data_IF_778994038030
#
_entry.id   IF_778994038030
#
_cell.length_a   1.000
_cell.length_b   1.000
_cell.length_c   1.000
_cell.angle_alpha   90.00
_cell.angle_beta   90.00
_cell.angle_gamma   90.00
#
_symmetry.space_group_name_H-M   'P 1'
#
loop_
_entity.id
_entity.type
_entity.pdbx_description
1 polymer ?
#
# COMPACT_ATOMS: atom_id res chain seq x y z
N UNK A 1 -5.30 -68.33 27.16
CA UNK A 1 -6.36 -67.33 27.63
C UNK A 1 -4.99 -65.49 27.67
N UNK A 2 -5.22 -65.35 26.73
CA UNK A 2 -4.81 -63.75 26.71
C UNK A 2 -5.51 -63.11 27.26
N UNK A 3 -5.13 -61.67 28.34
CA UNK A 3 -5.78 -60.64 29.04
C UNK A 3 -5.47 -59.49 28.10
N UNK A 4 -5.98 -59.29 27.01
CA UNK A 4 -6.11 -57.85 26.95
C UNK A 4 -6.57 -56.88 27.65
N UNK A 5 -5.45 -56.44 28.22
CA UNK A 5 -5.53 -55.26 29.29
C UNK A 5 -5.81 -53.87 28.19
N UNK A 6 -7.02 -53.19 28.03
CA UNK A 6 -6.77 -52.04 27.53
C UNK A 6 -6.97 -51.28 28.53
N UNK A 7 -5.70 -50.38 28.48
CA UNK A 7 -5.36 -49.24 28.96
C UNK A 7 -6.16 -47.92 29.06
N UNK A 8 -7.14 -47.70 29.69
CA UNK A 8 -7.94 -46.68 29.90
C UNK A 8 -7.51 -45.38 30.29
N UNK A 9 -6.50 -44.79 29.70
CA UNK A 9 -5.80 -43.62 29.89
C UNK A 9 -5.54 -42.51 28.91
N UNK A 10 -6.21 -42.80 28.00
CA UNK A 10 -6.81 -41.62 26.96
C UNK A 10 -7.54 -41.27 26.83
N UNK A 11 -9.04 -41.30 28.35
CA UNK A 11 -9.89 -40.29 28.73
C UNK A 11 -9.83 -39.16 29.70
N UNK A 12 -8.59 -38.62 30.30
CA UNK A 12 -8.57 -37.67 31.05
C UNK A 12 -7.49 -36.85 30.71
N UNK A 13 -7.94 -35.96 29.59
CA UNK A 13 -7.48 -34.78 29.07
C UNK A 13 -8.08 -33.62 28.92
N UNK A 14 -9.48 -34.48 28.67
CA UNK A 14 -10.72 -32.68 28.37
C UNK A 14 -11.62 -32.37 29.39
N UNK A 15 -10.67 -31.45 30.03
CA UNK A 15 -11.54 -30.64 31.05
C UNK A 15 -10.27 -29.80 31.73
N UNK A 16 -10.39 -28.59 30.97
CA UNK A 16 -11.21 -27.52 31.12
C UNK A 16 -11.33 -26.93 30.06
N UNK A 17 -11.71 -27.04 29.15
CA UNK A 17 -12.39 -26.27 28.08
C UNK A 17 -14.32 -26.16 28.90
N UNK A 18 -14.03 -25.10 29.64
CA UNK A 18 -15.41 -24.47 30.13
C UNK A 18 -16.45 -24.93 29.13
N UNK A 19 -17.47 -25.87 29.67
CA UNK A 19 -18.75 -25.66 28.63
C UNK A 19 -19.19 -24.42 29.06
N UNK A 20 -19.10 -23.92 27.66
CA UNK A 20 -20.10 -22.36 28.13
C UNK A 20 -21.52 -23.34 27.90
N UNK A 21 -22.53 -23.14 28.81
CA UNK A 21 -23.30 -23.82 29.47
C UNK A 21 -24.80 -22.63 28.51
N UNK A 22 -24.64 -21.82 28.24
CA UNK A 22 -25.70 -20.73 27.97
C UNK A 22 -24.64 -19.18 26.92
N UNK A 23 -24.67 -19.81 25.22
CA UNK A 23 -24.02 -18.40 24.86
C UNK A 23 -24.82 -17.27 25.33
N UNK A 24 -23.98 -15.72 25.28
CA UNK A 24 -24.66 -14.80 25.43
C UNK A 24 -25.65 -14.33 24.18
N UNK A 25 -26.63 -13.39 24.78
CA UNK A 25 -27.46 -12.69 23.83
C UNK A 25 -27.11 -12.36 22.47
N UNK A 26 -25.91 -11.52 23.01
CA UNK A 26 -24.97 -11.08 21.74
C UNK A 26 -24.83 -12.03 20.55
N UNK A 27 -24.81 -13.73 21.33
CA UNK A 27 -24.17 -14.28 20.21
C UNK A 27 -25.65 -15.47 19.72
N UNK A 28 -26.05 -15.32 20.49
CA UNK A 28 -27.21 -16.33 20.57
C UNK A 28 -28.64 -16.04 19.25
N UNK A 29 -28.57 -14.47 19.36
CA UNK A 29 -29.45 -14.30 18.25
C UNK A 29 -29.20 -14.11 16.52
N UNK A 30 -28.23 -14.00 16.58
CA UNK A 30 -27.40 -14.57 15.53
C UNK A 30 -27.34 -16.24 14.84
N UNK A 31 -27.83 -17.13 15.57
CA UNK A 31 -28.20 -18.56 15.40
C UNK A 31 -29.05 -19.07 14.40
N UNK A 32 -28.92 -19.61 13.49
CA UNK A 32 -30.27 -20.40 13.03
C UNK A 32 -29.59 -21.88 13.28
N UNK A 33 -30.56 -22.30 14.51
CA UNK A 33 -31.03 -23.44 15.21
C UNK A 33 -32.34 -24.56 14.29
N UNK A 34 -32.45 -23.36 13.12
CA UNK A 34 -32.92 -25.06 11.68
C UNK A 34 -31.54 -25.24 11.01
N UNK A 35 -30.60 -25.10 11.25
CA UNK A 35 -29.24 -25.43 10.08
C UNK A 35 -28.44 -26.30 11.41
N UNK A 36 -28.36 -27.30 10.29
CA UNK A 36 -27.47 -28.75 11.12
C UNK A 36 -25.89 -28.27 11.55
N UNK A 37 -25.65 -27.66 12.82
CA UNK A 37 -23.96 -27.32 12.66
C UNK A 37 -22.86 -28.15 12.01
N UNK A 38 -23.23 -29.69 12.18
CA UNK A 38 -22.19 -30.74 11.42
C UNK A 38 -22.01 -31.00 9.38
N UNK A 39 -23.34 -29.72 9.10
CA UNK A 39 -23.53 -29.95 7.77
C UNK A 39 -22.77 -28.34 7.13
N UNK A 40 -23.82 -27.59 7.99
CA UNK A 40 -23.43 -25.87 7.69
C UNK A 40 -23.39 -25.53 8.89
N UNK A 41 -21.90 -25.36 9.07
CA UNK A 41 -21.51 -24.67 11.00
C UNK A 41 -22.05 -22.97 10.34
N UNK A 42 -21.40 -22.27 9.09
CA UNK A 42 -21.71 -20.91 8.67
C UNK A 42 -23.42 -20.03 8.62
N UNK A 43 -24.18 -21.11 8.23
CA UNK A 43 -25.64 -21.09 8.56
C UNK A 43 -26.56 -21.24 9.54
N UNK A 44 -25.67 -22.62 10.65
CA UNK A 44 -25.69 -22.60 11.95
C UNK A 44 -25.49 -21.33 12.64
N UNK A 45 -24.32 -20.69 12.78
CA UNK A 45 -23.97 -19.57 13.73
C UNK A 45 -24.36 -18.09 13.21
N UNK A 46 -24.63 -17.92 12.24
CA UNK A 46 -24.57 -16.66 11.41
C UNK A 46 -26.02 -16.56 10.25
N UNK A 47 -26.76 -17.66 10.19
CA UNK A 47 -28.06 -17.91 9.31
C UNK A 47 -28.75 -16.81 9.94
N UNK A 48 -29.19 -16.48 11.16
CA UNK A 48 -30.50 -15.49 11.71
C UNK A 48 -29.78 -14.20 11.11
N UNK A 49 -28.26 -13.81 11.26
CA UNK A 49 -27.94 -12.60 10.88
C UNK A 49 -27.74 -11.95 9.61
N UNK A 50 -27.48 -13.53 8.86
CA UNK A 50 -27.41 -13.48 7.55
C UNK A 50 -28.98 -13.56 6.30
N UNK A 51 -29.67 -13.64 7.19
CA UNK A 51 -31.32 -13.37 6.19
C UNK A 51 -31.64 -11.93 6.30
N UNK A 52 -31.43 -11.08 7.58
CA UNK A 52 -31.73 -9.65 7.59
C UNK A 52 -30.20 -8.77 6.99
N UNK A 53 -29.60 -9.17 7.04
CA UNK A 53 -28.49 -8.36 6.95
C UNK A 53 -28.40 -7.51 5.47
N UNK A 54 -28.85 -6.52 5.34
CA UNK A 54 -28.28 -5.10 4.10
C UNK A 54 -26.77 -4.79 4.10
N UNK A 55 -26.13 -4.80 2.97
CA UNK A 55 -25.12 -4.14 2.86
C UNK A 55 -25.33 -3.04 2.27
N UNK A 56 -24.61 -1.46 3.34
CA UNK A 56 -24.81 -0.41 3.61
C UNK A 56 -24.64 0.01 2.03
N UNK A 57 -25.18 0.92 1.53
CA UNK A 57 -25.08 1.86 0.22
C UNK A 57 -23.42 2.29 -0.08
N UNK A 58 -22.70 2.06 -1.04
CA UNK A 58 -21.60 2.11 -1.45
C UNK A 58 -20.51 1.21 -0.49
N UNK A 59 -20.89 -0.08 0.27
CA UNK A 59 -20.25 -1.04 0.50
C UNK A 59 -20.34 -2.35 -0.39
N UNK A 60 -19.17 -2.66 -0.79
CA UNK A 60 -19.47 -3.84 -1.13
C UNK A 60 -19.91 -5.33 -0.67
N UNK A 61 -19.47 -5.17 0.16
CA UNK A 61 -19.91 -6.17 1.50
C UNK A 61 -20.23 -5.95 2.88
N UNK A 62 -21.18 -6.54 3.60
CA UNK A 62 -21.14 -6.55 5.27
C UNK A 62 -21.34 -7.55 6.07
N UNK A 63 -20.30 -7.54 6.99
CA UNK A 63 -20.08 -8.91 7.99
C UNK A 63 -20.48 -8.68 9.38
N UNK A 64 -20.81 -9.12 10.08
CA UNK A 64 -21.18 -9.38 11.45
C UNK A 64 -20.47 -8.89 12.66
N UNK A 65 -18.48 -9.10 12.39
CA UNK A 65 -17.82 -8.79 13.11
C UNK A 65 -17.33 -7.36 12.87
N UNK A 66 -16.55 -7.13 12.18
CA UNK A 66 -15.13 -6.24 11.22
C UNK A 66 -16.50 -4.97 10.75
N UNK A 67 -17.52 -5.16 9.68
CA UNK A 67 -18.48 -3.78 9.74
C UNK A 67 -19.10 -2.97 10.64
N UNK A 68 -19.49 -4.28 11.88
CA UNK A 68 -19.92 -2.90 13.02
C UNK A 68 -18.59 -2.14 13.47
N UNK A 69 -17.71 -2.96 13.85
CA UNK A 69 -16.62 -2.38 14.78
C UNK A 69 -15.93 -1.32 13.61
N UNK A 70 -15.92 -1.31 12.57
CA UNK A 70 -15.42 -0.34 11.60
C UNK A 70 -16.29 0.59 11.68
N UNK A 71 -17.83 0.52 12.15
CA UNK A 71 -18.92 1.91 11.97
C UNK A 71 -18.35 2.56 13.41
N UNK A 72 -18.13 1.51 14.51
CA UNK A 72 -17.94 2.49 16.00
C UNK A 72 -16.98 3.21 15.95
N UNK A 73 -15.94 2.42 15.18
CA UNK A 73 -14.70 3.21 15.14
C UNK A 73 -14.59 4.46 14.33
N UNK A 74 -14.98 4.50 13.62
CA UNK A 74 -15.25 5.54 12.46
C UNK A 74 -15.98 6.69 13.31
N UNK A 75 -17.35 6.46 14.11
CA UNK A 75 -17.71 7.45 15.07
C UNK A 75 -16.62 8.13 16.18
N UNK A 76 -16.28 7.36 16.78
CA UNK A 76 -14.66 7.94 17.45
C UNK A 76 -13.69 8.57 16.77
N UNK A 77 -13.49 8.18 15.47
CA UNK A 77 -12.37 8.67 14.73
C UNK A 77 -12.72 10.37 14.26
N UNK A 78 -13.99 10.52 14.24
CA UNK A 78 -14.83 11.74 13.86
C UNK A 78 -14.78 12.39 14.69
N UNK A 79 -15.00 11.98 15.88
CA UNK A 79 -14.83 13.06 17.15
C UNK A 79 -13.81 13.35 17.55
N UNK A 80 -12.69 12.82 17.19
CA UNK A 80 -11.41 12.99 17.51
C UNK A 80 -10.65 14.00 16.74
N UNK A 81 -10.71 14.11 15.33
CA UNK A 81 -10.89 14.60 14.42
C UNK A 81 -11.76 15.82 15.07
N UNK A 82 -13.10 16.15 15.41
CA UNK A 82 -13.66 17.54 15.40
C UNK A 82 -12.93 18.13 16.77
N UNK A 83 -12.60 17.20 17.58
CA UNK A 83 -11.65 18.19 18.09
C UNK A 83 -10.12 18.88 18.34
N UNK A 84 -10.15 18.77 16.99
CA UNK A 84 -9.46 19.97 16.22
C UNK A 84 -7.95 20.04 16.95
N UNK A 85 -7.15 18.70 17.45
CA UNK A 85 -6.11 19.03 18.35
C UNK A 85 -4.98 19.37 17.27
N UNK A 86 -4.07 19.65 18.16
CA UNK A 86 -2.80 20.34 17.21
C UNK A 86 -2.21 19.60 16.51
N UNK A 87 -1.54 19.60 15.08
CA UNK A 87 -0.83 18.64 14.13
C UNK A 87 -2.00 17.91 13.65
N UNK A 88 -2.72 17.27 14.59
CA UNK A 88 -3.80 16.58 13.79
C UNK A 88 -4.92 17.13 12.75
N UNK A 89 -5.57 18.23 13.40
CA UNK A 89 -6.31 19.26 12.84
C UNK A 89 -6.09 20.07 11.85
N UNK A 90 -4.65 20.39 11.86
CA UNK A 90 -3.81 21.44 10.67
C UNK A 90 -3.98 20.19 9.89
N UNK A 91 -3.81 18.84 10.01
CA UNK A 91 -3.33 17.99 8.90
C UNK A 91 -5.00 17.83 8.30
N UNK A 92 -5.95 17.52 8.91
CA UNK A 92 -6.95 17.40 8.62
C UNK A 92 -7.74 18.45 7.71
N UNK A 93 -7.89 19.26 8.06
CA UNK A 93 -8.23 20.69 7.68
C UNK A 93 -7.72 21.11 6.96
N UNK A 94 -6.21 20.81 6.29
CA UNK A 94 -5.71 21.29 5.50
C UNK A 94 -6.08 20.91 4.09
N UNK A 95 -6.63 19.59 4.03
CA UNK A 95 -6.68 18.59 3.38
C UNK A 95 -8.14 19.18 3.10
N UNK A 96 -9.49 19.15 3.77
CA UNK A 96 -10.70 19.37 3.68
C UNK A 96 -11.01 21.04 2.94
N UNK A 97 -9.62 21.64 2.78
CA UNK A 97 -9.60 23.23 2.33
C UNK A 97 -9.15 22.94 1.07
N UNK A 98 -10.46 22.76 0.39
CA UNK A 98 -10.83 22.09 -1.22
C UNK A 98 -10.82 24.20 -2.46
N UNK A 99 -11.31 24.93 -1.93
CA UNK A 99 -10.33 25.98 -2.54
C UNK A 99 -9.22 26.49 -2.47
N UNK A 100 -8.34 26.43 -1.28
CA UNK A 100 -6.92 26.39 -1.58
C UNK A 100 -6.48 25.53 -2.79
N UNK A 101 -7.11 24.36 -2.44
CA UNK A 101 -6.42 23.14 -3.59
C UNK A 101 -6.81 23.39 -4.56
N UNK A 102 -8.26 24.36 -4.88
CA UNK A 102 -8.83 24.42 -6.53
C UNK A 102 -8.09 25.97 -7.18
N UNK A 103 -7.56 27.00 -6.15
CA UNK A 103 -6.53 27.76 -6.39
C UNK A 103 -4.82 27.81 -6.51
N UNK A 104 -4.45 26.31 -5.86
CA UNK A 104 -3.34 26.02 -5.84
C UNK A 104 -3.01 25.29 -7.56
N UNK A 105 -4.37 24.74 -7.80
CA UNK A 105 -3.90 23.34 -8.89
C UNK A 105 -2.92 22.81 -8.86
N UNK A 106 -1.92 22.62 -9.83
CA UNK A 106 -0.65 21.85 -10.13
C UNK A 106 0.84 22.72 -9.48
N UNK A 107 0.49 24.06 -9.25
CA UNK A 107 1.38 24.97 -8.62
C UNK A 107 2.73 24.11 -7.49
N UNK A 108 2.64 24.20 -6.69
CA UNK A 108 3.02 23.10 -5.90
C UNK A 108 3.68 21.56 -6.25
N UNK A 109 3.72 21.43 -7.47
CA UNK A 109 4.59 20.28 -8.31
C UNK A 109 5.41 20.93 -9.26
N UNK A 110 5.62 22.83 -9.32
CA UNK A 110 5.98 23.43 -10.34
C UNK A 110 8.10 23.73 -10.54
N UNK A 111 8.34 23.45 -9.14
CA UNK A 111 9.60 23.37 -8.50
C UNK A 111 9.82 22.04 -9.52
N UNK A 112 9.44 20.65 -9.07
CA UNK A 112 9.75 19.29 -9.58
C UNK A 112 9.74 19.45 -10.92
N UNK A 113 8.89 19.76 -12.02
CA UNK A 113 8.44 19.60 -13.26
C UNK A 113 9.60 20.62 -13.95
N UNK A 114 9.51 22.15 -12.75
CA UNK A 114 11.58 22.74 -13.37
C UNK A 114 12.29 21.82 -13.32
N UNK A 115 12.22 20.93 -12.53
CA UNK A 115 13.25 20.20 -12.40
C UNK A 115 13.90 19.50 -13.47
N UNK A 116 12.66 18.40 -13.34
CA UNK A 116 12.99 17.46 -14.45
C UNK A 116 13.08 17.62 -15.75
N UNK A 117 12.80 19.14 -16.23
CA UNK A 117 12.83 19.61 -17.71
C UNK A 117 13.92 20.18 -17.55
N UNK A 118 14.79 21.06 -16.65
CA UNK A 118 15.79 21.49 -16.55
C UNK A 118 17.39 20.25 -16.59
N UNK A 119 16.98 19.11 -16.78
CA UNK A 119 17.91 18.18 -16.57
C UNK A 119 18.74 17.80 -17.91
N UNK A 120 19.51 17.74 -18.32
CA UNK A 120 20.62 18.25 -19.92
C UNK A 120 20.73 17.03 -20.22
N UNK A 121 21.20 15.49 -19.22
CA UNK A 121 21.42 13.79 -19.11
C UNK A 121 20.05 13.10 -18.78
N UNK A 122 20.42 12.02 -19.44
CA UNK A 122 19.48 11.02 -18.57
C UNK A 122 20.03 10.89 -17.14
N UNK A 123 21.13 10.76 -16.97
CA UNK A 123 21.80 10.53 -15.67
C UNK A 123 21.38 11.89 -14.73
N UNK A 124 21.33 13.12 -14.74
CA UNK A 124 20.60 14.50 -14.34
C UNK A 124 18.93 13.91 -14.06
N UNK A 125 18.55 13.55 -14.80
CA UNK A 125 17.16 13.70 -14.94
C UNK A 125 16.87 12.45 -13.80
N UNK A 126 17.74 11.23 -14.01
CA UNK A 126 17.60 9.96 -12.96
C UNK A 126 18.10 10.07 -11.42
N UNK A 127 19.32 11.46 -11.39
CA UNK A 127 19.12 12.42 -10.48
C UNK A 127 18.03 12.73 -9.71
N UNK A 128 16.82 13.36 -10.56
CA UNK A 128 15.92 14.29 -10.08
C UNK A 128 15.02 13.34 -9.51
N UNK A 129 14.83 11.97 -10.48
CA UNK A 129 13.22 11.10 -9.92
C UNK A 129 14.08 10.63 -8.61
N UNK A 130 15.17 10.58 -8.39
CA UNK A 130 16.01 10.01 -6.88
C UNK A 130 15.78 11.04 -5.82
N UNK A 131 15.40 12.44 -6.07
CA UNK A 131 15.32 13.84 -5.22
C UNK A 131 13.62 13.18 -5.34
N UNK A 132 13.10 12.95 -5.91
CA UNK A 132 11.15 12.38 -6.17
C UNK A 132 10.63 11.53 -5.12
N UNK A 133 11.85 10.79 -4.94
CA UNK A 133 11.59 9.62 -3.86
C UNK A 133 12.01 9.71 -2.39
N UNK A 134 12.55 11.27 -1.99
CA UNK A 134 12.62 11.93 -0.40
C UNK A 134 10.99 11.96 -0.21
N UNK A 135 10.06 12.35 -1.35
CA UNK A 135 8.94 13.17 -1.05
C UNK A 135 7.84 11.82 -1.14
N UNK A 136 8.15 10.75 -1.38
CA UNK A 136 7.57 9.73 -1.26
C UNK A 136 6.85 9.41 -2.67
N UNK A 137 7.63 9.69 -3.63
CA UNK A 137 7.22 9.59 -5.34
C UNK A 137 8.78 8.48 -5.43
N UNK A 138 8.84 7.27 -5.56
CA UNK A 138 9.91 6.64 -6.11
C UNK A 138 9.50 6.24 -7.59
N UNK A 139 10.37 6.84 -8.61
CA UNK A 139 10.16 6.36 -10.09
C UNK A 139 9.86 4.95 -11.06
N UNK A 140 11.46 4.65 -10.54
CA UNK A 140 12.00 3.41 -11.10
C UNK A 140 12.79 2.23 -10.26
N UNK A 141 13.07 2.80 -8.75
CA UNK A 141 13.25 1.97 -8.21
C UNK A 141 13.00 2.72 -6.69
N UNK A 142 12.36 1.72 -5.83
CA UNK A 142 11.92 2.02 -4.14
C UNK A 142 12.62 1.11 -3.21
N UNK A 143 14.14 2.35 -3.14
CA UNK A 143 14.87 1.29 -2.10
C UNK A 143 13.99 2.47 -0.61
N UNK A 144 14.41 1.27 0.51
CA UNK A 144 13.72 1.79 1.77
C UNK A 144 14.64 0.69 3.01
N UNK A 145 14.56 1.86 3.98
CA UNK A 145 15.49 1.12 5.10
C UNK A 145 14.53 0.08 6.05
N UNK A 146 15.37 -1.50 6.15
CA UNK A 146 14.26 -1.91 7.43
C UNK A 146 15.37 -3.21 7.91
N UNK A 147 15.14 -3.81 8.95
CA UNK A 147 15.80 -4.49 9.68
C UNK A 147 16.36 -5.77 8.91
N UNK A 148 18.16 -5.71 9.15
CA UNK A 148 18.56 -6.75 8.03
C UNK A 148 17.84 -8.20 8.52
N UNK A 149 17.54 -8.70 7.55
CA UNK A 149 17.10 -10.33 7.95
C UNK A 149 17.74 -11.08 8.74
N UNK A 150 19.08 -11.30 8.50
CA UNK A 150 19.99 -11.94 9.18
C UNK A 150 20.52 -10.87 10.74
N UNK A 151 20.21 -10.19 10.25
CA UNK A 151 20.63 -9.52 12.46
C UNK A 151 19.40 -8.28 12.35
N UNK A 152 18.70 -8.83 13.09
CA UNK A 152 17.56 -7.84 13.27
C UNK A 152 17.95 -6.28 14.26
N UNK A 153 18.58 -6.88 14.75
CA UNK A 153 19.43 -5.27 15.50
C UNK A 153 20.22 -4.09 14.77
N UNK A 154 20.09 -4.45 13.44
CA UNK A 154 20.73 -2.99 12.41
C UNK A 154 19.44 -3.25 11.23
N UNK A 155 19.22 -2.06 11.05
CA UNK A 155 18.55 -0.97 9.89
C UNK A 155 20.08 -1.21 8.94
N UNK A 156 19.20 -1.45 7.55
CA UNK A 156 20.12 -2.03 6.11
C UNK A 156 19.18 -1.66 4.92
N UNK A 157 19.69 -0.87 3.93
CA UNK A 157 18.74 -0.66 2.80
C UNK A 157 18.21 -1.65 1.73
N UNK A 158 17.24 -2.12 1.68
CA UNK A 158 17.08 -2.97 0.35
C UNK A 158 16.18 -2.47 -1.00
N UNK A 159 16.53 -2.71 -1.67
CA UNK A 159 16.21 -2.22 -3.23
C UNK A 159 15.01 -2.95 -3.65
N UNK A 160 13.96 -3.01 -4.04
CA UNK A 160 12.58 -2.89 -4.69
C UNK A 160 11.94 -2.14 -5.94
N UNK A 161 11.17 -3.00 -6.82
CA UNK A 161 10.65 -2.82 -7.80
C UNK A 161 9.58 -1.69 -7.24
N UNK A 162 9.63 -0.25 -8.02
CA UNK A 162 8.03 0.39 -7.70
C UNK A 162 6.88 0.22 -7.74
N UNK A 163 6.22 0.71 -7.19
CA UNK A 163 4.61 0.41 -7.62
C UNK A 163 4.51 0.57 -9.35
N UNK A 164 4.02 0.49 -9.75
CA UNK A 164 3.34 0.49 -11.20
C UNK A 164 2.27 1.29 -11.17
N UNK A 165 1.51 2.73 -11.86
CA UNK A 165 0.39 3.41 -11.87
C UNK A 165 -1.10 2.76 -12.60
N UNK A 166 -0.73 1.59 -12.78
CA UNK A 166 -2.11 0.08 -12.42
C UNK A 166 -1.18 -1.06 -12.18
N UNK A 167 -2.09 -1.87 -11.19
CA UNK A 167 -1.96 -3.57 -11.11
C UNK A 167 -1.26 -3.46 -12.10
N UNK A 168 0.10 -4.46 -11.99
CA UNK A 168 0.76 -5.26 -13.23
C UNK A 168 0.03 -5.93 -14.06
N UNK A 169 -1.43 -6.53 -13.42
CA UNK A 169 -2.11 -7.56 -14.36
C UNK A 169 -3.18 -6.80 -15.69
N UNK A 170 -3.20 -5.54 -15.30
CA UNK A 170 -3.52 -5.32 -16.29
C UNK A 170 -2.86 -4.91 -17.42
N UNK A 171 -1.88 -4.35 -17.41
CA UNK A 171 -0.73 -4.52 -18.45
C UNK A 171 -0.32 -6.20 -19.04
N UNK A 172 -0.09 -6.99 -17.85
CA UNK A 172 0.51 -8.45 -18.79
C UNK A 172 -0.75 -8.98 -19.19
N UNK A 173 -2.20 -8.61 -18.48
CA UNK A 173 -3.17 -9.74 -19.49
C UNK A 173 -3.82 -8.97 -20.66
N UNK A 174 -3.78 -9.56 -21.64
CA UNK A 174 -4.45 -9.13 -22.57
C UNK A 174 -6.21 -8.41 -22.76
N UNK A 175 -6.73 -9.78 -21.72
CA UNK A 175 -8.38 -9.57 -21.74
C UNK A 175 -8.32 -8.59 -20.56
N UNK A 176 -7.54 -8.14 -19.76
CA UNK A 176 -7.75 -7.36 -18.98
C UNK A 176 -7.53 -5.56 -19.35
N UNK A 177 -6.44 -5.88 -20.03
CA UNK A 177 -6.10 -4.42 -20.87
C UNK A 177 -7.20 -3.66 -21.72
N UNK A 178 -7.78 -4.70 -22.13
CA UNK A 178 -8.82 -4.49 -23.08
C UNK A 178 -9.82 -3.80 -22.37
N UNK A 179 -10.21 -3.63 -21.47
CA UNK A 179 -11.18 -3.43 -20.61
C UNK A 179 -10.80 -2.17 -20.08
N UNK A 180 -9.91 -1.57 -20.03
CA UNK A 180 -8.94 -0.63 -19.39
C UNK A 180 -8.48 0.45 -19.99
N UNK A 181 -8.17 0.39 -21.18
CA UNK A 181 -6.99 1.05 -21.93
C UNK A 181 -7.62 2.10 -22.46
N UNK A 182 -9.16 2.09 -22.75
CA UNK A 182 -9.43 3.46 -23.54
C UNK A 182 -9.72 4.86 -21.98
N UNK A 183 -9.86 4.42 -20.72
CA UNK A 183 -10.35 4.57 -19.61
C UNK A 183 -8.80 5.14 -19.07
N UNK A 184 -7.97 4.40 -19.03
CA UNK A 184 -6.50 5.38 -18.56
C UNK A 184 -6.04 6.09 -19.29
N UNK A 185 -6.23 5.37 -20.81
CA UNK A 185 -5.71 6.79 -21.76
C UNK A 185 -6.24 8.66 -21.95
N UNK A 186 -7.64 8.30 -21.15
CA UNK A 186 -8.35 9.76 -20.53
C UNK A 186 -7.69 9.89 -19.37
N UNK A 187 -7.44 9.52 -18.40
CA UNK A 187 -7.19 9.70 -17.51
C UNK A 187 -5.47 10.39 -17.75
N UNK A 188 -4.73 9.47 -17.80
CA UNK A 188 -3.23 10.37 -18.53
C UNK A 188 -3.70 11.50 -19.18
N UNK A 189 -4.56 11.44 -20.42
CA UNK A 189 -4.89 13.14 -20.80
C UNK A 189 -5.35 13.98 -19.63
N UNK A 190 -5.79 13.77 -19.25
CA UNK A 190 -6.33 14.46 -17.72
C UNK A 190 -5.08 14.73 -17.03
N UNK A 191 -4.66 14.14 -16.73
CA UNK A 191 -3.42 14.39 -16.14
C UNK A 191 -2.25 15.35 -16.60
N UNK A 192 -2.07 15.16 -17.93
CA UNK A 192 -0.99 16.14 -18.70
C UNK A 192 -2.11 17.38 -18.98
N UNK A 193 -2.83 17.36 -19.29
CA UNK A 193 -3.65 18.82 -19.46
C UNK A 193 -3.56 19.62 -18.02
N UNK A 194 -3.61 19.12 -16.69
CA UNK A 194 -3.70 19.78 -15.86
C UNK A 194 -2.32 20.17 -15.45
N UNK A 195 -1.26 19.67 -15.88
CA UNK A 195 -0.09 20.05 -16.20
C UNK A 195 0.27 21.48 -16.65
N UNK A 196 -0.58 21.43 -17.78
CA UNK A 196 -0.49 22.53 -19.07
C UNK A 196 -0.35 21.69 -20.59
N UNK A 197 -0.05 20.89 -20.92
CA UNK A 197 -0.42 19.78 -22.09
C UNK A 197 -0.92 20.61 -22.77
N UNK A 198 -0.71 20.65 -24.09
CA UNK A 198 -1.94 20.90 -25.24
C UNK A 198 -2.35 19.58 -25.75
N UNK A 199 -3.32 19.24 -26.34
CA UNK A 199 -3.99 18.31 -26.27
C UNK A 199 -2.93 17.64 -27.62
N UNK A 200 -1.82 18.35 -28.57
CA UNK A 200 -0.83 17.89 -29.54
C UNK A 200 0.13 16.69 -28.50
N UNK A 201 0.67 17.71 -27.12
CA UNK A 201 1.69 17.33 -26.50
C UNK A 201 1.02 15.96 -26.09
N UNK A 202 -0.23 15.62 -25.03
CA UNK A 202 -0.80 14.53 -24.69
C UNK A 202 -0.73 13.43 -25.69
N UNK A 203 -1.80 13.93 -26.91
CA UNK A 203 -1.57 12.99 -28.00
C UNK A 203 -0.30 11.88 -28.24
N UNK A 204 1.11 12.75 -28.01
CA UNK A 204 1.78 12.10 -28.17
C UNK A 204 2.71 11.40 -27.16
N UNK A 205 2.28 12.01 -25.96
CA UNK A 205 2.62 11.16 -24.65
C UNK A 205 2.00 10.48 -24.19
N UNK A 206 0.87 10.10 -24.48
CA UNK A 206 0.12 9.11 -23.78
C UNK A 206 0.55 7.31 -24.32
N UNK A 207 0.74 7.56 -25.83
CA UNK A 207 1.59 5.99 -26.20
C UNK A 207 3.00 6.03 -25.48
N UNK A 208 4.04 7.00 -24.93
CA UNK A 208 4.98 6.62 -24.63
C UNK A 208 4.49 6.16 -23.01
N UNK A 209 3.88 6.49 -22.37
CA UNK A 209 3.70 6.64 -21.15
C UNK A 209 3.30 4.81 -20.72
N UNK A 210 2.20 4.65 -21.86
CA UNK A 210 1.47 3.35 -21.65
C UNK A 210 3.09 2.15 -22.09
N UNK A 211 3.43 2.30 -23.07
CA UNK A 211 4.81 1.42 -23.76
C UNK A 211 5.47 1.05 -22.72
N UNK A 212 6.02 2.35 -21.87
CA UNK A 212 7.00 2.45 -21.05
C UNK A 212 6.69 1.16 -19.96
N UNK A 213 5.67 1.73 -19.01
CA UNK A 213 4.89 0.74 -18.26
C UNK A 213 4.47 -0.53 -18.95
N UNK A 214 4.39 -0.72 -19.96
CA UNK A 214 3.98 -2.01 -20.09
C UNK A 214 5.40 -3.11 -20.05
N UNK A 215 5.76 -2.36 -20.78
CA UNK A 215 7.46 -2.95 -20.73
C UNK A 215 7.97 -2.77 -19.73
N UNK A 216 7.86 -2.22 -18.61
CA UNK A 216 8.22 -2.28 -17.07
C UNK A 216 7.56 -3.43 -16.69
N UNK A 217 6.34 -3.36 -16.72
CA UNK A 217 5.39 -4.55 -15.99
C UNK A 217 5.65 -6.01 -16.45
N UNK A 218 6.19 -6.30 -17.82
CA UNK A 218 7.02 -7.60 -18.35
C UNK A 218 8.02 -7.77 -17.64
N UNK A 219 8.95 -6.69 -16.99
CA UNK A 219 10.27 -6.78 -16.30
C UNK A 219 9.92 -7.12 -14.73
N UNK A 220 8.59 -6.58 -14.02
CA UNK A 220 8.37 -6.78 -12.99
C UNK A 220 7.99 -8.33 -12.85
N UNK A 221 7.99 -8.89 -11.01
CA UNK A 221 8.29 -9.99 -11.02
C UNK A 221 6.65 -10.10 -11.00
N UNK A 222 6.27 -11.31 -10.97
CA UNK A 222 4.70 -11.54 -10.41
C UNK A 222 4.43 -11.58 -9.03
N UNK A 223 2.94 -11.62 -8.33
CA UNK A 223 3.48 -11.72 -6.60
C UNK A 223 3.77 -13.01 -6.64
N UNK A 224 3.89 -14.00 -6.70
CA UNK A 224 3.88 -15.47 -6.93
C UNK A 224 5.84 -15.37 -6.70
N UNK A 225 6.15 -14.96 -7.87
CA UNK A 225 7.70 -14.93 -8.17
C UNK A 225 8.32 -13.94 -6.72
N UNK A 226 7.33 -12.61 -6.75
CA UNK A 226 7.62 -12.03 -5.59
C UNK A 226 7.85 -12.76 -4.09
N UNK A 227 6.97 -13.48 -3.67
CA UNK A 227 6.50 -13.81 -2.79
C UNK A 227 8.17 -15.51 -2.46
N UNK A 228 8.23 -15.97 -3.79
CA UNK A 228 9.56 -17.10 -3.93
C UNK A 228 10.88 -16.74 -3.78
N UNK A 229 10.88 -15.39 -4.44
CA UNK A 229 11.93 -14.58 -4.07
C UNK A 229 12.33 -14.27 -2.63
N UNK A 230 11.59 -14.17 -1.54
CA UNK A 230 11.37 -12.96 -0.11
C UNK A 230 11.82 -13.88 0.54
N UNK A 231 11.91 -15.60 0.74
CA UNK A 231 12.41 -16.65 1.54
C UNK A 231 13.95 -16.99 1.21
N UNK A 232 14.00 -16.32 -0.18
CA UNK A 232 15.37 -16.49 -0.66
C UNK A 232 16.64 -15.87 -0.21
N UNK A 233 18.03 -15.76 -0.06
CA UNK A 233 19.03 -15.44 0.78
C UNK A 233 18.76 -14.19 -0.31
N UNK A 234 19.15 -12.98 0.36
CA UNK A 234 19.37 -11.53 -0.22
C UNK A 234 20.88 -11.20 -0.93
N UNK A 235 21.00 -10.47 -1.85
CA UNK A 235 22.34 -10.31 -2.26
C UNK A 235 22.21 -8.88 -1.82
N UNK A 236 23.78 -9.10 -1.56
CA UNK A 236 24.14 -7.55 -1.13
C UNK A 236 25.10 -6.77 -2.24
N UNK A 237 25.04 -5.72 -2.54
CA UNK A 237 25.82 -5.14 -3.30
C UNK A 237 26.20 -3.41 -2.55
N UNK A 238 27.59 -3.21 -2.38
CA UNK A 238 27.93 -1.86 -1.75
C UNK A 238 27.58 -0.80 -2.37
N UNK A 239 27.24 0.16 -2.19
CA UNK A 239 27.18 1.48 -3.15
C UNK A 239 28.03 1.84 -4.05
N UNK A 240 29.50 1.35 -4.35
CA UNK A 240 30.18 1.71 -5.46
C UNK A 240 29.92 0.71 -5.96
N UNK A 241 29.70 -0.49 -5.68
CA UNK A 241 29.38 -1.42 -7.19
C UNK A 241 28.47 -1.72 -7.48
N UNK A 242 26.97 -0.70 -7.28
CA UNK A 242 25.81 -0.60 -7.53
C UNK A 242 25.99 0.64 -8.58
N UNK A 243 26.74 1.72 -7.88
CA UNK A 243 26.90 2.64 -8.99
C UNK A 243 27.42 2.35 -10.31
N UNK A 244 28.51 1.13 -10.46
CA UNK A 244 28.89 0.87 -11.54
C UNK A 244 28.26 -0.34 -12.30
N UNK A 245 27.45 -0.87 -11.48
CA UNK A 245 26.41 -1.71 -12.09
C UNK A 245 25.34 -0.90 -12.77
N UNK A 246 24.20 -0.09 -11.96
CA UNK A 246 23.49 0.34 -12.12
C UNK A 246 23.58 1.47 -11.95
N UNK A 247 24.37 2.71 -12.57
CA UNK A 247 24.44 3.94 -12.92
C UNK A 247 23.20 4.81 -13.06
N UNK A 248 22.46 4.49 -13.68
CA UNK A 248 20.97 4.74 -14.28
C UNK A 248 20.33 4.85 -13.57
N UNK A 249 20.12 3.41 -12.40
CA UNK A 249 18.84 3.34 -11.75
C UNK A 249 19.58 3.75 -10.69
N UNK A 250 20.24 2.77 -9.48
CA UNK A 250 20.84 2.66 -8.35
C UNK A 250 21.35 3.93 -7.78
N UNK A 251 22.61 3.84 -8.88
CA UNK A 251 23.13 5.18 -8.77
C UNK A 251 23.40 6.61 -8.50
N UNK A 252 21.92 6.68 -9.63
CA UNK A 252 21.08 8.21 -9.47
C UNK A 252 20.82 8.30 -7.92
N UNK A 253 20.17 7.07 -7.45
CA UNK A 253 19.31 6.90 -6.41
C UNK A 253 20.03 7.65 -5.29
N UNK A 254 21.31 6.58 -5.43
CA UNK A 254 22.18 6.67 -3.99
C UNK A 254 22.91 8.55 -4.00
N UNK A 255 23.12 8.42 -5.21
CA UNK A 255 23.67 9.99 -5.41
C UNK A 255 22.85 11.10 -4.38
N UNK A 256 20.89 10.88 -5.70
CA UNK A 256 20.14 11.93 -4.96
C UNK A 256 20.01 11.61 -3.65
N UNK A 257 20.13 10.84 -2.78
CA UNK A 257 19.67 10.51 -1.68
C UNK A 257 21.21 10.72 -0.73
N UNK A 258 22.41 11.25 -0.82
CA UNK A 258 23.44 11.58 -0.28
C UNK A 258 24.44 11.10 -0.19
N UNK A 259 24.22 9.25 -0.19
CA UNK A 259 24.95 8.72 -0.21
C UNK A 259 26.30 8.27 -1.31
N UNK A 260 27.35 8.40 -0.51
CA UNK A 260 29.29 8.10 -0.87
C UNK A 260 29.18 7.02 -2.08
N UNK A 261 29.13 6.87 -2.91
CA UNK A 261 29.52 5.94 -4.14
C UNK A 261 30.71 5.98 -4.61
N UNK A 262 31.79 6.14 -4.28
CA UNK A 262 33.36 6.49 -4.43
C UNK A 262 33.82 5.22 -4.09
N UNK A 263 34.95 4.61 -4.66
CA UNK A 263 35.84 3.58 -4.35
C UNK A 263 36.19 3.77 -2.85
N UNK A 264 36.22 2.59 -1.71
CA UNK A 264 36.36 2.82 -0.59
C UNK A 264 35.88 3.54 0.63
N UNK A 265 34.55 4.38 -0.15
CA UNK A 265 34.06 5.23 0.67
C UNK A 265 32.94 4.60 1.78
N UNK A 266 32.48 3.34 2.03
CA UNK A 266 31.95 2.61 2.58
C UNK A 266 32.21 1.84 3.53
N UNK A 267 31.60 2.43 4.75
CA UNK A 267 31.22 1.18 6.13
C UNK A 267 30.98 -0.21 6.05
N UNK A 268 30.58 -1.17 7.11
CA UNK A 268 30.62 -2.12 6.94
C UNK A 268 28.84 -2.42 6.44
N UNK A 269 28.64 -1.50 6.76
CA UNK A 269 26.80 -1.37 6.62
C UNK A 269 26.02 -0.52 4.92
N UNK A 270 27.74 -0.01 4.30
CA UNK A 270 26.96 0.65 3.23
C UNK A 270 26.38 0.02 1.77
N UNK A 271 25.78 -1.15 1.95
CA UNK A 271 25.03 -1.71 1.19
C UNK A 271 23.45 -1.79 0.74
N UNK A 272 23.27 -2.17 -0.41
CA UNK A 272 21.40 -2.74 -0.76
C UNK A 272 21.82 -4.00 -0.53
N UNK A 273 20.86 -4.37 -0.34
CA UNK A 273 19.70 -5.66 -0.19
C UNK A 273 19.27 -5.88 -1.73
N UNK A 274 19.06 -7.08 -1.56
CA UNK A 274 17.75 -7.49 -3.08
C UNK A 274 17.57 -9.18 -3.46
N UNK A 275 16.02 -8.95 -3.29
CA UNK A 275 16.11 -10.49 -3.13
C UNK A 275 15.94 -10.99 -5.07
N UNK A 276 15.79 -10.07 -6.10
CA UNK A 276 16.23 -10.82 -6.82
C UNK A 276 16.40 -9.33 -8.36
N UNK A 277 17.59 -10.16 -8.49
CA UNK A 277 18.55 -9.00 -9.67
C UNK A 277 17.59 -8.60 -10.88
N UNK A 278 17.26 -9.39 -10.90
CA UNK A 278 16.62 -9.51 -12.55
C UNK A 278 15.64 -8.23 -13.19
N UNK A 279 14.71 -7.41 -11.97
CA UNK A 279 14.26 -6.54 -12.71
C UNK A 279 15.37 -5.47 -12.45
N UNK A 280 16.68 -5.27 -11.56
CA UNK A 280 17.18 -4.37 -12.07
C UNK A 280 18.06 -4.18 -12.98
N UNK A 281 18.46 -5.30 -13.42
CA UNK A 281 19.27 -5.59 -14.71
C UNK A 281 18.36 -5.48 -15.88
N UNK A 282 17.27 -5.73 -16.12
CA UNK A 282 16.47 -5.09 -17.22
C UNK A 282 16.04 -3.85 -17.07
N UNK A 283 15.66 -3.12 -16.13
CA UNK A 283 15.74 -1.65 -16.12
C UNK A 283 16.56 -0.84 -16.35
N UNK A 284 17.73 -1.21 -15.83
CA UNK A 284 19.11 -0.15 -16.28
C UNK A 284 18.90 -0.54 -17.76
N UNK A 285 18.79 -1.33 -18.60
CA UNK A 285 18.83 -1.50 -19.87
C UNK A 285 18.20 -0.76 -20.42
N UNK A 286 16.35 -0.41 -19.64
CA UNK A 286 15.30 0.30 -20.14
C UNK A 286 15.63 1.14 -20.42
N UNK A 287 16.35 1.98 -19.31
CA UNK A 287 16.48 3.33 -19.35
C UNK A 287 17.75 3.70 -20.04
N UNK A 288 18.88 2.76 -20.40
CA UNK A 288 19.87 3.37 -21.14
C UNK A 288 19.14 3.58 -22.72
N UNK A 289 18.24 2.83 -22.68
CA UNK A 289 17.44 2.76 -24.22
C UNK A 289 16.28 3.52 -24.61
N UNK A 290 16.24 4.09 -23.27
CA UNK A 290 14.98 5.34 -23.50
C UNK A 290 15.56 6.63 -23.49
N UNK A 291 14.65 7.31 -24.55
CA UNK A 291 15.27 8.42 -25.20
C UNK A 291 15.13 9.68 -24.03
N UNK A 292 15.84 10.89 -23.71
CA UNK A 292 16.07 11.74 -22.37
C UNK A 292 14.39 12.17 -22.39
N UNK A 293 13.74 13.08 -24.06
CA UNK A 293 12.65 13.49 -23.59
C UNK A 293 11.54 12.32 -23.15
N UNK A 294 11.65 11.05 -23.80
CA UNK A 294 10.28 10.30 -23.61
C UNK A 294 10.60 10.01 -22.11
N UNK A 295 11.72 10.18 -21.51
CA UNK A 295 11.92 9.36 -19.61
C UNK A 295 11.61 10.60 -18.92
N UNK A 296 11.60 12.24 -19.71
CA UNK A 296 11.05 13.37 -18.81
C UNK A 296 9.36 13.03 -18.52
N UNK A 297 9.13 12.99 -19.77
CA UNK A 297 7.36 12.53 -19.94
C UNK A 297 7.07 11.71 -19.17
N UNK A 298 7.83 10.27 -18.83
CA UNK A 298 7.50 9.17 -18.01
C UNK A 298 7.53 9.70 -16.50
N UNK A 299 8.65 10.62 -15.87
CA UNK A 299 9.07 11.15 -15.07
C UNK A 299 8.20 12.06 -14.41
N UNK A 300 7.44 12.92 -15.01
CA UNK A 300 6.79 14.13 -14.93
C UNK A 300 4.87 13.66 -14.62
N UNK A 301 4.76 12.61 -15.61
CA UNK A 301 3.82 11.23 -15.70
C UNK A 301 3.76 10.64 -13.81
N UNK A 302 4.35 10.27 -13.28
CA UNK A 302 4.61 9.34 -12.41
C UNK A 302 4.59 10.67 -11.31
N UNK A 303 5.36 12.11 -11.48
CA UNK A 303 4.83 12.69 -10.10
C UNK A 303 3.49 13.23 -10.04
N UNK A 304 3.30 13.49 -11.28
CA UNK A 304 1.44 14.21 -10.93
C UNK A 304 0.67 12.73 -11.01
N UNK A 305 0.85 12.08 -11.21
CA UNK A 305 -0.29 10.28 -11.12
C UNK A 305 -0.05 9.92 -9.02
N UNK A 306 1.00 10.29 -8.53
CA UNK A 306 1.55 10.03 -6.92
C UNK A 306 0.50 10.92 -6.17
N UNK A 307 0.77 12.66 -7.03
CA UNK A 307 0.36 13.50 -6.31
C UNK A 307 -1.36 13.82 -6.43
N UNK A 308 -1.78 12.79 -7.26
CA UNK A 308 -3.16 13.10 -7.99
C UNK A 308 -4.59 12.92 -7.18
N UNK A 309 -4.65 12.16 -6.25
CA UNK A 309 -5.62 12.33 -5.21
C UNK A 309 -5.51 13.79 -3.97
N UNK A 310 -4.59 14.11 -3.89
CA UNK A 310 -4.01 15.46 -3.31
C UNK A 310 -3.92 17.20 -3.96
N UNK A 311 -3.92 17.28 -5.15
CA UNK A 311 -3.87 18.14 -5.91
C UNK A 311 -5.75 18.51 -6.03
N UNK A 312 -6.23 19.36 -6.80
CA UNK A 312 -7.51 20.29 -7.01
C UNK A 312 -8.42 18.64 -7.04
N UNK A 313 -9.66 19.33 -6.42
CA UNK A 313 -10.74 18.25 -6.97
C UNK A 313 -11.13 17.57 -7.96
N UNK A 314 -11.12 18.33 -9.02
CA UNK A 314 -10.93 17.78 -10.73
C UNK A 314 -10.03 16.42 -11.00
N UNK A 315 -9.02 16.55 -10.47
CA UNK A 315 -8.00 15.77 -10.77
C UNK A 315 -8.13 14.29 -9.71
N UNK A 316 -8.93 14.68 -8.73
CA UNK A 316 -8.99 13.68 -7.16
C UNK A 316 -9.80 12.58 -8.07
N UNK A 317 -11.34 13.81 -8.83
CA UNK A 317 -12.13 13.20 -9.24
C UNK A 317 -11.60 12.11 -10.47
N UNK A 318 -10.64 12.58 -11.43
CA UNK A 318 -10.26 11.86 -12.49
C UNK A 318 -9.50 10.97 -12.26
N UNK A 319 -8.55 10.47 -10.78
CA UNK A 319 -8.24 9.91 -10.44
C UNK A 319 -9.10 8.81 -10.01
N UNK A 320 -10.82 8.97 -9.27
CA UNK A 320 -11.43 8.08 -8.42
C UNK A 320 -12.33 7.49 -9.86
N UNK A 321 -12.47 8.16 -10.91
CA UNK A 321 -13.09 7.38 -12.11
C UNK A 321 -12.43 6.61 -12.66
N UNK A 322 -11.35 6.32 -12.59
CA UNK A 322 -10.41 5.49 -13.39
C UNK A 322 -10.00 4.00 -11.83
N UNK A 323 -9.07 4.57 -10.33
CA UNK A 323 -9.64 4.16 -9.63
C UNK A 323 -10.81 3.51 -8.80
N UNK A 324 -11.34 4.08 -8.12
CA UNK A 324 -12.40 3.88 -7.34
C UNK A 324 -13.45 3.18 -8.33
N UNK A 325 -14.19 4.17 -9.63
CA UNK A 325 -15.19 3.39 -10.21
C UNK A 325 -15.07 2.59 -10.90
N UNK A 326 -13.68 2.13 -11.72
CA UNK A 326 -13.49 1.70 -13.14
C UNK A 326 -13.18 0.29 -12.62
N UNK A 327 -12.09 -0.02 -11.63
CA UNK A 327 -11.16 -0.70 -11.04
C UNK A 327 -12.12 -1.45 -9.96
N UNK A 328 -12.09 -0.45 -9.07
CA UNK A 328 -12.73 -1.12 -7.88
C UNK A 328 -14.48 -1.10 -7.62
N UNK A 329 -15.12 -0.47 -8.99
CA UNK A 329 -16.50 -0.91 -9.22
C UNK A 329 -17.47 0.54 -7.92
N UNK A 330 -16.56 1.37 -7.43
CA UNK A 330 -17.16 2.49 -6.45
C UNK A 330 -18.52 2.64 -7.22
N UNK A 331 -19.80 3.16 -6.61
CA UNK A 331 -20.51 3.71 -7.47
C UNK A 331 -20.86 5.01 -6.84
N UNK A 332 -19.90 5.38 -6.10
CA UNK A 332 -20.09 6.98 -5.40
C UNK A 332 -18.62 7.70 -5.06
N UNK A 333 -18.42 8.90 -5.19
CA UNK A 333 -16.74 8.98 -4.94
C UNK A 333 -17.40 9.17 -3.33
N UNK A 334 -15.69 8.75 -2.69
CA UNK A 334 -15.94 9.08 -1.07
C UNK A 334 -15.79 10.86 -0.60
N UNK A 335 -16.73 10.86 -0.22
CA UNK A 335 -16.90 12.10 0.58
C UNK A 335 -15.51 12.74 0.77
N UNK A 336 -15.09 14.21 1.05
CA UNK A 336 -13.67 14.75 1.12
C UNK A 336 -13.25 14.98 2.76
N UNK A 337 -14.16 14.45 3.57
CA UNK A 337 -14.00 13.97 4.92
C UNK A 337 -13.63 12.44 5.22
N UNK A 338 -14.02 11.81 4.85
CA UNK A 338 -13.81 10.24 4.47
C UNK A 338 -12.56 10.46 4.29
N UNK A 339 -12.04 10.99 2.93
CA UNK A 339 -11.08 10.93 2.30
C UNK A 339 -9.85 11.24 3.32
N UNK A 340 -9.75 12.84 4.00
CA UNK A 340 -9.70 13.23 4.74
C UNK A 340 -8.71 12.73 5.93
N UNK A 341 -9.85 12.10 6.47
CA UNK A 341 -9.60 11.46 7.62
C UNK A 341 -8.84 10.21 7.18
N UNK A 342 -8.72 9.04 6.25
CA UNK A 342 -7.88 8.10 5.24
C UNK A 342 -6.81 8.44 5.25
N UNK A 343 -6.46 9.64 5.07
CA UNK A 343 -4.99 10.24 4.87
C UNK A 343 -4.58 11.02 6.10
N UNK A 344 -5.14 10.83 7.08
CA UNK A 344 -5.07 11.35 8.85
C UNK A 344 -4.42 9.91 8.95
N UNK A 345 -4.86 8.88 9.21
CA UNK A 345 -4.82 7.38 9.39
C UNK A 345 -2.76 7.25 8.71
N UNK A 346 -3.20 7.33 7.52
CA UNK A 346 -2.22 6.50 6.37
C UNK A 346 -1.25 7.79 7.19
N UNK A 347 -1.13 8.86 7.28
CA UNK A 347 0.11 9.56 7.12
C UNK A 347 0.67 10.31 8.78
N UNK A 348 -0.42 10.21 9.62
CA UNK A 348 0.12 10.35 10.81
C UNK A 348 -0.73 9.65 11.32
N UNK A 349 -1.42 8.05 11.85
CA UNK A 349 -2.02 7.29 11.99
C UNK A 349 -1.16 6.97 13.60
N UNK A 350 -0.24 7.45 13.44
CA UNK A 350 0.54 7.09 15.38
C UNK A 350 -0.38 7.88 16.19
N UNK A 351 0.01 9.34 15.59
CA UNK A 351 -0.57 10.04 16.71
C UNK A 351 -1.89 10.32 16.60
N UNK A 352 -2.91 9.82 15.68
CA UNK A 352 -4.24 9.23 15.49
C UNK A 352 -4.53 8.31 16.25
N UNK A 353 -3.93 7.33 16.40
CA UNK A 353 -4.13 5.91 17.14
C UNK A 353 -3.48 6.40 18.84
N UNK A 354 -2.95 7.23 19.30
CA UNK A 354 -2.55 7.62 20.54
C UNK A 354 -4.43 8.26 20.98
N UNK A 355 -4.67 9.30 20.07
CA UNK A 355 -6.45 9.33 20.83
C UNK A 355 -7.30 8.42 20.61
N UNK A 356 -7.31 7.71 19.54
CA UNK A 356 -7.76 6.70 19.86
C UNK A 356 -7.80 5.41 21.23
N UNK A 357 -6.68 4.97 21.34
CA UNK A 357 -6.18 4.94 22.38
C UNK A 357 -6.59 5.50 23.83
N UNK A 358 -6.82 6.44 23.96
CA UNK A 358 -7.08 7.20 25.25
C UNK A 358 -8.69 7.47 25.34
N UNK A 359 -9.59 7.31 24.07
CA UNK A 359 -10.87 7.12 24.04
C UNK A 359 -11.65 6.16 24.26
N UNK A 360 -10.69 4.25 23.91
CA UNK A 360 -11.51 3.49 24.17
C UNK A 360 -10.72 2.07 24.56
N UNK A 361 -9.36 2.70 25.00
CA UNK A 361 -8.71 1.51 25.40
C UNK A 361 -8.24 1.40 26.84
N UNK A 362 -8.90 1.02 27.98
CA UNK A 362 -9.16 0.98 29.37
C UNK A 362 -8.18 -0.21 29.83
N UNK A 363 -7.51 -0.14 31.38
CA UNK A 363 -6.44 -1.01 32.10
C UNK A 363 -7.49 -2.07 31.39
N UNK A 364 -8.57 -2.33 31.60
CA UNK A 364 -8.85 -3.40 32.29
C UNK A 364 -9.22 -4.45 30.36
N UNK A 365 -9.13 -4.02 29.49
CA UNK A 365 -9.05 -4.09 28.10
C UNK A 365 -7.54 -4.06 27.73
N UNK A 366 -6.60 -3.89 28.55
CA UNK A 366 -4.82 -3.83 28.01
C UNK A 366 -4.79 -5.16 28.99
N UNK A 367 -5.29 -5.51 30.12
CA UNK A 367 -5.10 -6.98 30.89
C UNK A 367 -5.17 -7.77 30.22
N UNK A 368 -7.14 -7.60 29.93
CA UNK A 368 -7.35 -8.98 29.19
C UNK A 368 -6.92 -9.53 28.23
N UNK A 369 -6.33 -8.29 27.11
CA UNK A 369 -5.29 -8.87 25.88
C UNK A 369 -4.11 -9.14 26.21
N UNK A 370 -3.35 -9.30 27.61
CA UNK A 370 -2.48 -9.62 28.19
C UNK A 370 -2.42 -10.93 28.10
N UNK A 371 -3.40 -11.13 28.93
CA UNK A 371 -3.95 -12.56 29.56
C UNK A 371 -4.51 -13.89 28.45
N UNK A 372 -5.16 -13.13 27.40
CA UNK A 372 -4.96 -14.01 26.06
C UNK A 372 -3.88 -14.40 25.41
N UNK A 373 -2.65 -13.16 25.31
CA UNK A 373 -1.88 -13.38 24.83
C UNK A 373 -0.98 -14.29 25.33
N UNK A 374 -0.84 -14.47 26.85
CA UNK A 374 0.23 -15.64 27.75
C UNK A 374 -0.87 -16.53 27.57
N UNK A 375 -2.42 -17.04 27.99
CA UNK A 375 -2.65 -18.21 27.28
C UNK A 375 -2.43 -18.44 26.05
N UNK A 376 -2.25 -18.11 24.97
CA UNK A 376 -2.00 -18.44 23.53
C UNK A 376 -0.29 -18.87 23.20
N UNK A 377 0.40 -18.07 23.85
CA UNK A 377 1.93 -18.84 24.27
C UNK A 377 2.28 -19.78 24.56
N UNK A 378 1.20 -19.81 26.10
CA UNK A 378 1.72 -21.20 26.72
C UNK A 378 1.41 -22.23 25.95
N UNK A 379 0.04 -22.35 25.44
CA UNK A 379 -1.23 -23.36 24.61
C UNK A 379 0.69 -23.83 23.62
N UNK A 380 0.96 -22.95 22.71
CA UNK A 380 2.03 -23.16 21.26
C UNK A 380 3.34 -23.74 22.54
N UNK A 381 3.48 -23.52 23.70
CA UNK A 381 4.81 -23.95 24.48
C UNK A 381 5.07 -25.48 24.99
N UNK A 382 3.49 -25.63 25.20
CA UNK A 382 3.76 -27.25 25.52
C UNK A 382 3.68 -28.28 24.57
N UNK A 383 4.27 -28.21 23.64
CA UNK A 383 4.96 -29.00 22.68
C UNK A 383 6.37 -29.91 22.46
#
# INVERSE_FOLDING_TARGET
MVKVLVSLSALAASATAGSVTQLPESVTKHIDYSANPCDDFYQYACGAWYKDAVIPPGKPFTDLAFSKIGIENEAVLEEILSDNKTKLGEFYNSCLDTATLSSLGVTPLLGSIKAIWSANTTLDLLVVAGELAKNGIPAFVDIKASADKKDSTKNVLFGDQPPLSLPRSYYTTPSKWETIEADYKVYIASVLQFAGYTAKEVAAAVPVIIRFEKTLAGITLRKLEEMEAAVSPYTSLTYYQLDQKYPLLIGSWLKANGFNVHDQSGGSNDWVGFTDLTYFDKTEVLLKSTTLENLRTIVEYKLIHASSTHLNPELRTANWNLFGKKIDGEEVEPTREKFCAAEVDTTVGELLGQYFLDAVWSADTAKTADELVKALESSFSTS
#
